data_IF_461374727726
#
_entry.id   IF_461374727726
#
_cell.length_a   1.000
_cell.length_b   1.000
_cell.length_c   1.000
_cell.angle_alpha   90.00
_cell.angle_beta   90.00
_cell.angle_gamma   90.00
#
_symmetry.space_group_name_H-M   'P 1'
#
loop_
_entity.id
_entity.type
_entity.pdbx_description
1 polymer ?
#
# COMPACT_ATOMS: atom_id res chain seq x y z
N UNK A 1 9.74 -24.66 22.33
CA UNK A 1 8.72 -24.54 21.20
C UNK A 1 9.47 -24.01 19.87
N UNK A 2 9.64 -24.34 18.79
CA UNK A 2 10.14 -23.24 17.65
C UNK A 2 9.33 -22.30 17.26
N UNK A 3 9.04 -21.18 17.39
CA UNK A 3 8.22 -20.39 16.74
C UNK A 3 8.94 -20.12 15.15
N UNK A 4 7.32 -21.21 14.49
CA UNK A 4 7.39 -21.53 13.25
C UNK A 4 7.66 -20.08 11.98
N UNK A 5 8.93 -19.58 12.03
CA UNK A 5 8.65 -18.52 11.01
C UNK A 5 8.65 -18.62 9.94
N UNK A 6 8.63 -20.21 9.31
CA UNK A 6 8.31 -20.28 8.27
C UNK A 6 6.80 -19.83 7.31
N UNK A 7 5.80 -20.10 8.62
CA UNK A 7 4.31 -19.64 8.22
C UNK A 7 4.62 -17.88 7.89
N UNK A 8 4.55 -17.10 8.96
CA UNK A 8 4.67 -15.31 8.43
C UNK A 8 5.95 -15.39 6.90
N UNK A 9 6.35 -16.06 7.03
CA UNK A 9 7.12 -16.00 5.39
C UNK A 9 6.23 -15.99 4.36
N UNK A 10 5.60 -17.84 4.19
CA UNK A 10 5.02 -17.61 3.24
C UNK A 10 3.22 -17.25 3.06
N UNK A 11 3.26 -16.05 4.51
CA UNK A 11 1.92 -15.75 4.07
C UNK A 11 2.37 -14.04 3.39
N UNK A 12 3.74 -13.95 4.10
CA UNK A 12 3.79 -12.12 3.23
C UNK A 12 4.65 -12.58 1.67
N UNK A 13 4.79 -13.79 1.62
CA UNK A 13 5.03 -14.08 0.03
C UNK A 13 3.96 -13.91 -0.70
N UNK A 14 3.17 -14.62 0.11
CA UNK A 14 1.61 -14.94 -0.70
C UNK A 14 0.63 -13.28 -0.92
N UNK A 15 0.87 -12.43 -0.28
CA UNK A 15 0.49 -11.38 -0.10
C UNK A 15 0.72 -10.44 -1.10
N UNK A 16 2.51 -10.26 -1.10
CA UNK A 16 3.26 -9.92 -2.44
C UNK A 16 3.15 -10.65 -3.24
N UNK A 17 2.57 -11.84 -3.87
CA UNK A 17 2.38 -12.23 -4.81
C UNK A 17 0.93 -11.69 -5.25
N UNK A 18 -0.25 -11.47 -4.80
CA UNK A 18 -1.92 -11.02 -4.63
C UNK A 18 -1.28 -9.55 -5.02
N UNK A 19 -0.66 -8.42 -4.75
CA UNK A 19 -0.19 -7.48 -4.70
C UNK A 19 0.21 -7.34 -6.08
N UNK A 20 1.14 -7.96 -6.72
CA UNK A 20 1.72 -7.81 -8.41
C UNK A 20 0.75 -8.16 -9.04
N UNK A 21 -0.24 -9.36 -8.78
CA UNK A 21 -1.14 -9.72 -9.41
C UNK A 21 -2.44 -8.70 -9.87
N UNK A 22 -2.42 -8.13 -8.64
CA UNK A 22 -3.28 -7.22 -8.79
C UNK A 22 -3.06 -5.66 -9.83
N UNK A 23 -2.08 -5.63 -9.28
CA UNK A 23 -1.08 -4.28 -9.85
C UNK A 23 -1.17 -4.76 -11.42
N UNK A 24 -0.57 -5.69 -12.18
CA UNK A 24 -0.71 -5.82 -13.73
C UNK A 24 -1.96 -6.55 -14.52
N UNK A 25 -3.00 -6.98 -13.57
CA UNK A 25 -4.52 -7.63 -14.03
C UNK A 25 -5.31 -6.46 -14.26
N UNK A 26 -5.43 -5.48 -12.83
CA UNK A 26 -6.00 -4.48 -12.77
C UNK A 26 -5.62 -3.27 -13.71
N UNK A 27 -6.87 -2.94 -15.03
CA UNK A 27 -5.97 -2.10 -15.99
C UNK A 27 -5.65 -0.49 -15.20
N UNK A 28 -4.82 0.33 -14.93
CA UNK A 28 -4.32 1.52 -14.08
C UNK A 28 -5.91 2.35 -14.35
N UNK A 29 -6.70 1.97 -13.55
CA UNK A 29 -7.85 3.68 -14.17
C UNK A 29 -7.64 4.34 -13.76
N UNK A 30 -7.47 5.70 -15.20
CA UNK A 30 -7.11 6.51 -15.70
C UNK A 30 -5.35 6.93 -15.76
N UNK A 31 -5.31 7.01 -17.17
CA UNK A 31 -3.97 7.57 -18.06
C UNK A 31 -4.39 8.93 -17.74
N UNK A 32 -3.04 9.33 -16.75
CA UNK A 32 -3.04 10.81 -16.67
C UNK A 32 -2.95 11.03 -15.35
N UNK A 33 -2.98 12.47 -14.79
CA UNK A 33 -2.83 12.88 -13.33
C UNK A 33 -3.48 11.93 -12.07
N UNK A 34 -4.43 11.35 -13.08
CA UNK A 34 -5.20 10.55 -11.57
C UNK A 34 -4.83 8.99 -11.95
N UNK A 35 -3.92 8.17 -11.02
CA UNK A 35 -4.09 7.04 -11.55
C UNK A 35 -4.10 6.00 -10.00
N UNK A 36 -5.58 4.94 -10.07
CA UNK A 36 -6.29 4.31 -9.21
C UNK A 36 -5.28 3.19 -9.12
N UNK A 37 -4.74 2.86 -8.27
CA UNK A 37 -3.87 1.83 -7.85
C UNK A 37 -4.79 0.60 -6.97
N UNK A 38 -5.48 -0.01 -7.20
CA UNK A 38 -6.10 -0.97 -6.80
C UNK A 38 -5.20 -1.80 -5.60
N UNK A 39 -4.10 -2.37 -6.02
CA UNK A 39 -2.94 -2.89 -5.05
C UNK A 39 -2.66 -2.36 -3.75
N UNK A 40 -2.96 -0.42 -3.70
CA UNK A 40 -2.62 -0.61 -2.93
C UNK A 40 -3.78 -0.39 -1.61
N UNK A 41 -4.90 -1.15 -2.09
CA UNK A 41 -6.20 -1.74 -1.06
C UNK A 41 -5.64 -2.98 0.10
N UNK A 42 -4.03 -3.40 -0.36
CA UNK A 42 -3.70 -4.38 0.89
C UNK A 42 -2.89 -3.49 1.88
N UNK A 43 -3.07 -2.47 1.73
CA UNK A 43 -2.50 -1.62 2.87
C UNK A 43 -3.13 -1.73 4.27
N UNK A 44 -3.91 -2.08 4.16
CA UNK A 44 -5.26 -2.03 5.14
C UNK A 44 -4.98 -3.38 6.06
N UNK A 45 -4.09 -4.26 4.94
CA UNK A 45 -3.74 -6.04 6.15
C UNK A 45 -3.08 -5.31 7.08
N UNK A 46 -2.18 -4.41 7.22
CA UNK A 46 -1.22 -4.10 8.22
C UNK A 46 -1.88 -3.52 9.51
N UNK A 47 -3.72 -2.77 9.49
CA UNK A 47 -4.28 -2.78 10.40
C UNK A 47 -4.90 -3.71 11.55
N UNK A 48 -4.66 -5.28 10.42
CA UNK A 48 -5.27 -6.84 11.34
C UNK A 48 -3.91 -6.99 12.34
N UNK A 49 -2.83 -7.36 11.11
CA UNK A 49 -1.30 -7.17 11.90
C UNK A 49 -0.50 -6.44 11.20
N UNK A 50 0.66 -6.31 12.55
CA UNK A 50 1.61 -5.58 11.39
C UNK A 50 2.62 -6.16 10.52
N UNK A 51 2.61 -7.93 10.83
CA UNK A 51 3.87 -8.60 10.23
C UNK A 51 3.16 -8.82 8.63
N UNK A 52 2.09 -8.40 8.27
CA UNK A 52 1.72 -8.40 7.23
C UNK A 52 2.43 -7.13 6.06
N UNK A 53 3.05 -6.11 6.54
CA UNK A 53 3.39 -4.71 6.11
C UNK A 53 4.29 -5.52 4.93
N UNK A 54 5.20 -6.39 5.35
CA UNK A 54 6.52 -6.86 4.67
C UNK A 54 5.88 -7.53 3.32
N UNK A 55 4.66 -8.57 3.34
CA UNK A 55 4.71 -9.04 2.23
C UNK A 55 3.97 -7.82 1.20
N UNK A 56 3.11 -6.68 2.12
CA UNK A 56 3.01 -5.49 0.87
C UNK A 56 3.98 -4.76 0.44
N UNK A 57 5.19 -4.18 0.72
CA UNK A 57 6.59 -3.45 0.89
C UNK A 57 7.18 -4.31 -0.32
N UNK A 58 7.69 -5.92 -0.14
CA UNK A 58 7.94 -6.92 -1.14
C UNK A 58 7.26 -6.50 -2.38
N UNK A 59 5.98 -6.70 -2.17
CA UNK A 59 4.89 -6.66 -3.34
C UNK A 59 5.19 -5.26 -4.53
N UNK A 60 4.84 -3.84 -3.33
CA UNK A 60 5.31 -2.72 -3.89
C UNK A 60 6.33 -2.65 -4.38
N UNK A 61 7.75 -3.17 -3.95
CA UNK A 61 9.11 -3.19 -4.78
C UNK A 61 8.88 -4.00 -5.74
N UNK A 62 8.44 -5.19 -6.07
CA UNK A 62 8.51 -5.81 -7.21
C UNK A 62 7.67 -5.19 -8.15
N UNK A 63 6.48 -4.39 -8.07
CA UNK A 63 5.55 -3.65 -9.27
C UNK A 63 6.71 -2.51 -9.57
N UNK A 64 7.21 -2.28 -8.53
CA UNK A 64 8.00 -1.30 -8.83
C UNK A 64 9.14 -1.10 -9.99
N UNK A 65 9.53 -2.22 -9.66
CA UNK A 65 11.01 -2.98 -10.23
C UNK A 65 10.38 -3.18 -11.35
N UNK A 66 9.62 -3.64 -11.73
CA UNK A 66 9.25 -3.74 -13.22
C UNK A 66 8.89 -2.78 -13.92
N UNK A 67 8.19 -1.62 -13.46
CA UNK A 67 8.00 0.29 -13.65
C UNK A 67 9.26 0.05 -14.09
N UNK A 68 10.54 0.33 -13.39
CA UNK A 68 12.23 0.57 -13.61
C UNK A 68 12.40 -0.12 -14.89
N UNK A 69 12.14 -1.72 -15.11
CA UNK A 69 12.78 -2.35 -15.99
C UNK A 69 11.94 -2.19 -17.26
N UNK A 70 10.75 -0.71 -17.37
CA UNK A 70 9.85 -0.56 -18.60
C UNK A 70 10.53 0.54 -18.72
N UNK A 71 11.39 1.45 -17.74
CA UNK A 71 11.83 2.89 -18.40
C UNK A 71 11.23 4.22 -17.68
N UNK A 72 9.96 3.92 -16.75
CA UNK A 72 9.60 5.09 -15.60
C UNK A 72 11.35 5.29 -14.85
N UNK A 73 12.17 4.81 -15.03
CA UNK A 73 13.40 5.39 -14.37
C UNK A 73 13.69 4.51 -12.91
N UNK A 74 14.88 4.78 -12.08
CA UNK A 74 14.94 4.49 -10.62
C UNK A 74 14.24 4.62 -9.36
N UNK A 75 13.59 6.18 -9.83
CA UNK A 75 12.74 7.19 -9.22
C UNK A 75 11.78 6.17 -8.40
N UNK A 76 10.99 5.81 -9.45
CA UNK A 76 9.38 5.03 -8.94
C UNK A 76 9.75 3.72 -7.67
N UNK A 77 10.75 2.87 -8.10
CA UNK A 77 11.68 1.87 -7.54
C UNK A 77 11.75 2.41 -6.11
N UNK A 78 12.40 3.33 -5.45
CA UNK A 78 13.08 3.85 -4.62
C UNK A 78 11.89 4.78 -3.73
N UNK A 79 10.92 5.71 -4.53
CA UNK A 79 10.33 6.64 -3.78
C UNK A 79 9.42 5.78 -3.32
N UNK A 80 8.31 5.12 -4.53
CA UNK A 80 7.10 4.46 -4.25
C UNK A 80 7.02 3.62 -2.75
N UNK A 81 8.35 2.81 -2.70
CA UNK A 81 8.54 1.20 -2.20
C UNK A 81 9.06 2.49 -0.92
N UNK A 82 9.64 3.31 -0.52
CA UNK A 82 10.07 4.56 0.29
C UNK A 82 8.74 5.24 1.02
N UNK A 83 7.56 5.33 0.32
CA UNK A 83 6.48 6.11 0.13
C UNK A 83 5.83 5.34 1.44
N UNK A 84 5.50 3.69 0.53
CA UNK A 84 5.34 2.92 1.13
C UNK A 84 5.48 2.20 3.03
N UNK A 85 6.54 2.55 3.19
CA UNK A 85 7.51 1.72 4.25
C UNK A 85 7.22 3.09 5.32
N UNK A 86 7.50 4.44 4.76
CA UNK A 86 7.17 5.46 5.68
C UNK A 86 6.03 5.64 6.44
N UNK A 87 4.82 5.31 5.34
CA UNK A 87 3.54 4.94 5.86
C UNK A 87 3.25 4.07 7.09
N UNK A 88 3.33 2.76 6.93
CA UNK A 88 3.47 1.94 7.82
C UNK A 88 4.40 2.42 9.19
N UNK A 89 5.35 3.08 9.23
CA UNK A 89 5.98 3.04 10.04
C UNK A 89 4.85 3.91 11.26
N UNK A 90 4.23 5.35 10.04
CA UNK A 90 3.59 5.81 10.80
C UNK A 90 2.74 5.55 11.63
N UNK A 91 1.77 4.51 10.50
CA UNK A 91 0.65 3.82 11.17
C UNK A 91 1.22 3.08 11.97
N UNK A 92 1.91 1.91 12.71
CA UNK A 92 2.44 1.61 13.26
C UNK A 92 2.64 2.07 14.60
N UNK A 93 2.90 3.22 14.70
CA UNK A 93 3.59 4.47 16.10
C UNK A 93 1.75 5.08 15.99
N UNK A 94 0.55 5.17 15.25
CA UNK A 94 -0.77 5.47 15.79
C UNK A 94 -1.43 4.27 16.40
N UNK A 95 -1.21 3.33 15.63
CA UNK A 95 -2.48 2.32 15.72
C UNK A 95 -2.66 1.68 17.15
N UNK A 96 -1.49 1.60 18.26
CA UNK A 96 -2.08 1.67 19.41
C UNK A 96 -2.40 2.79 20.39
N UNK A 97 -2.76 4.07 19.58
CA UNK A 97 -3.98 4.80 20.13
C UNK A 97 -5.27 4.65 19.82
N UNK A 98 -5.10 3.74 18.75
CA UNK A 98 -7.01 3.31 17.83
C UNK A 98 -7.34 2.02 18.65
N UNK A 99 -8.08 2.04 19.42
CA UNK A 99 -8.91 0.74 19.92
C UNK A 99 -9.75 -0.21 18.97
N UNK A 100 -10.05 0.36 17.75
CA UNK A 100 -10.78 -0.41 16.80
C UNK A 100 -10.28 -0.43 15.81
N UNK A 101 -10.32 -1.66 15.31
CA UNK A 101 -9.78 -1.92 13.87
C UNK A 101 -10.53 -0.96 12.78
N UNK A 102 -11.64 -0.52 12.44
CA UNK A 102 -11.89 0.30 11.97
C UNK A 102 -11.55 1.68 12.07
N UNK A 103 -10.97 2.03 13.29
CA UNK A 103 -9.94 3.52 12.88
C UNK A 103 -8.70 3.24 12.62
N UNK A 104 -8.27 1.96 12.65
CA UNK A 104 -6.91 1.53 12.45
C UNK A 104 -7.69 1.97 10.56
N UNK A 105 -7.91 1.02 9.80
CA UNK A 105 -8.56 1.24 8.79
C UNK A 105 -8.67 2.60 8.21
N UNK A 106 -9.32 3.76 8.99
CA UNK A 106 -9.53 4.93 8.53
C UNK A 106 -8.24 5.60 8.54
N UNK A 107 -7.04 5.15 10.02
CA UNK A 107 -5.85 5.95 9.92
C UNK A 107 -5.02 5.66 8.69
N UNK A 108 -5.04 4.03 8.38
CA UNK A 108 -4.52 3.52 7.43
C UNK A 108 -4.75 4.43 5.85
N UNK A 109 -5.72 5.10 6.00
CA UNK A 109 -6.21 5.61 4.35
C UNK A 109 -6.11 7.31 4.69
N UNK A 110 -6.41 7.69 5.63
CA UNK A 110 -5.51 9.28 5.71
C UNK A 110 -4.11 9.15 5.50
N UNK A 111 -2.95 8.11 6.69
CA UNK A 111 -1.52 8.27 6.38
C UNK A 111 -1.32 8.09 5.17
N UNK A 112 -2.12 6.99 4.16
CA UNK A 112 -1.25 6.44 3.18
C UNK A 112 -1.29 7.85 1.84
N UNK A 113 -2.58 8.26 2.07
CA UNK A 113 -3.51 9.38 1.24
C UNK A 113 -1.89 10.79 1.45
N UNK A 114 -1.89 11.17 2.34
CA UNK A 114 -1.53 12.29 2.89
C UNK A 114 0.31 12.19 2.67
N UNK A 115 0.71 11.11 3.07
CA UNK A 115 2.08 10.48 2.79
C UNK A 115 2.61 10.60 1.06
N UNK A 116 1.38 10.29 0.10
CA UNK A 116 1.53 10.31 -1.09
C UNK A 116 2.49 11.98 -1.72
N UNK A 117 2.17 12.80 -1.41
CA UNK A 117 3.26 14.14 -1.01
C UNK A 117 5.02 13.39 -1.66
N UNK A 118 5.30 11.98 -0.96
CA UNK A 118 6.52 11.67 -1.14
C UNK A 118 6.59 10.98 -3.16
N UNK A 119 5.06 10.34 -3.69
CA UNK A 119 5.40 10.22 -4.67
C UNK A 119 5.49 11.23 -5.67
N UNK A 120 4.46 12.50 -5.21
CA UNK A 120 4.11 13.35 -6.01
C UNK A 120 5.79 14.46 -6.18
N UNK A 121 6.33 14.55 -4.99
CA UNK A 121 7.83 14.73 -5.68
C UNK A 121 8.44 14.19 -6.29
N UNK A 122 8.49 12.67 -6.14
CA UNK A 122 9.11 12.06 -7.27
C UNK A 122 8.76 12.74 -9.14
N UNK A 123 7.30 12.55 -8.94
CA UNK A 123 6.86 12.92 -10.43
C UNK A 123 7.45 14.06 -10.76
N UNK A 124 7.37 15.65 -9.99
CA UNK A 124 7.94 16.82 -10.22
C UNK A 124 9.40 17.04 -10.63
N UNK A 125 10.35 15.84 -9.84
CA UNK A 125 11.77 15.93 -9.86
C UNK A 125 11.83 14.92 -11.49
N UNK A 126 11.15 13.90 -11.91
CA UNK A 126 11.63 12.83 -12.80
C UNK A 126 10.76 13.00 -14.52
N UNK A 127 9.79 14.07 -14.24
CA UNK A 127 8.85 14.39 -15.37
C UNK A 127 8.63 15.76 -15.31
N UNK A 128 9.27 16.75 -14.38
CA UNK A 128 8.80 17.98 -14.32
C UNK A 128 7.06 18.46 -14.37
N UNK A 129 6.73 17.41 -13.45
CA UNK A 129 5.18 17.90 -13.32
C UNK A 129 4.71 19.03 -12.11
N UNK A 130 3.95 19.20 -12.45
CA UNK A 130 3.37 20.82 -11.66
C UNK A 130 2.74 20.06 -10.37
N UNK A 131 3.62 19.97 -8.98
CA UNK A 131 3.82 19.37 -7.60
C UNK A 131 2.36 19.50 -7.19
N UNK A 132 1.70 20.64 -6.82
CA UNK A 132 0.42 20.82 -6.03
C UNK A 132 -0.84 20.03 -7.00
N UNK A 133 -0.95 20.29 -8.37
CA UNK A 133 -1.87 19.29 -9.52
C UNK A 133 -1.66 18.14 -9.05
N UNK A 134 -0.18 17.27 -9.39
CA UNK A 134 0.38 16.26 -8.97
C UNK A 134 -0.16 15.57 -7.55
N UNK A 135 0.06 16.15 -6.72
CA UNK A 135 -0.06 16.05 -5.73
C UNK A 135 -1.44 15.86 -4.75
N UNK A 136 -2.42 16.49 -5.29
CA UNK A 136 -4.11 16.78 -4.96
C UNK A 136 -4.89 15.31 -6.07
N UNK A 137 -4.44 15.30 -7.14
CA UNK A 137 -4.88 14.48 -7.90
C UNK A 137 -4.70 13.31 -7.54
N UNK A 138 -3.41 12.90 -6.82
CA UNK A 138 -3.15 11.60 -6.19
C UNK A 138 -3.56 11.03 -5.32
N UNK A 139 -3.75 12.12 -4.09
CA UNK A 139 -4.14 12.38 -2.93
C UNK A 139 -5.76 11.55 -2.88
N UNK A 140 -6.08 12.47 -4.48
CA UNK A 140 -7.99 12.14 -4.36
C UNK A 140 -7.91 10.63 -4.45
N UNK A 141 -7.04 10.00 -6.09
CA UNK A 141 -7.38 8.31 -6.19
C UNK A 141 -7.06 7.93 -5.05
N UNK A 142 -5.76 8.57 -4.47
CA UNK A 142 -5.45 7.55 -2.75
C UNK A 142 -6.38 7.21 -2.19
N UNK A 143 -7.45 8.31 -1.40
CA UNK A 143 -8.59 8.02 -0.70
C UNK A 143 -9.79 7.18 -1.56
N UNK A 144 -9.80 7.22 -2.37
CA UNK A 144 -10.97 6.36 -3.02
C UNK A 144 -10.69 5.20 -3.09
N UNK A 145 -9.71 5.13 -3.98
CA UNK A 145 -8.83 3.15 -3.48
C UNK A 145 -9.23 2.78 -2.25
N UNK A 146 -8.35 4.08 -1.71
CA UNK A 146 -8.68 3.20 0.49
C UNK A 146 -9.65 3.22 1.04
N UNK A 147 -10.29 4.19 0.74
CA UNK A 147 -11.84 4.46 0.89
C UNK A 147 -12.92 3.39 0.48
N UNK A 148 -13.05 2.95 -0.77
CA UNK A 148 -13.66 1.90 -1.26
C UNK A 148 -13.30 0.25 -0.95
N UNK A 149 -11.49 0.47 -0.59
CA UNK A 149 -11.17 -1.27 -0.22
C UNK A 149 -11.21 -1.29 1.32
N UNK A 150 -11.10 -0.37 2.15
CA UNK A 150 -11.27 -0.43 3.63
C UNK A 150 -12.35 -1.21 3.68
N UNK A 151 -13.56 -0.69 3.80
CA UNK A 151 -14.93 -1.84 4.03
C UNK A 151 -14.92 -3.17 3.52
N UNK A 152 -14.20 -3.29 2.31
CA UNK A 152 -14.06 -5.06 1.32
C UNK A 152 -13.42 -5.65 2.14
N UNK A 153 -12.03 -5.24 2.99
CA UNK A 153 -11.48 -5.95 3.84
C UNK A 153 -11.54 -5.74 5.24
N UNK A 154 -12.53 -4.81 5.73
CA UNK A 154 -13.11 -5.51 7.22
C UNK A 154 -14.19 -6.58 6.95
N UNK A 155 -14.74 -6.39 5.74
CA UNK A 155 -15.83 -7.39 5.20
C UNK A 155 -14.85 -8.86 5.43
N UNK A 156 -13.88 -9.16 4.56
CA UNK A 156 -12.95 -10.30 4.25
C UNK A 156 -11.99 -10.39 5.73
N UNK A 157 -11.99 -9.96 6.54
CA UNK A 157 -11.13 -10.72 7.97
C UNK A 157 -12.43 -10.92 8.09
N UNK A 158 -13.56 -10.91 8.54
CA UNK A 158 -14.83 -11.32 9.11
C UNK A 158 -15.03 -12.84 8.65
N UNK A 159 -14.52 -13.25 7.09
CA UNK A 159 -14.69 -14.52 6.82
C UNK A 159 -13.21 -15.31 7.03
N UNK A 160 -11.79 -14.59 7.18
CA UNK A 160 -10.67 -14.90 6.68
C UNK A 160 -9.65 -14.64 7.97
N UNK A 161 -10.23 -14.36 9.10
CA UNK A 161 -9.01 -13.95 10.25
C UNK A 161 -8.15 -13.92 10.25
N UNK A 162 -7.84 -12.67 9.61
CA UNK A 162 -6.16 -12.13 9.18
C UNK A 162 -5.39 -12.44 10.05
N UNK A 163 -5.93 -12.17 11.65
CA UNK A 163 -4.87 -12.16 12.74
C UNK A 163 -4.45 -13.38 12.87
N UNK A 164 -5.12 -14.60 13.00
CA UNK A 164 -5.13 -15.84 13.40
C UNK A 164 -4.46 -16.45 12.20
N UNK A 165 -4.19 -15.85 11.19
CA UNK A 165 -3.45 -16.34 9.92
C UNK A 165 -1.76 -16.55 9.74
N UNK A 166 -1.94 -15.66 10.45
CA UNK A 166 -0.44 -14.52 10.72
C UNK A 166 0.25 -15.28 12.02
N UNK A 167 -0.49 -15.27 13.03
CA UNK A 167 -0.03 -15.97 14.14
C UNK A 167 0.73 -16.73 14.14
#
# INVERSE_FOLDING_TARGET
MQENKTRPLVINALVAAIYVVIYFIAPQIAYGPIQFRLSEGLNHLNAFDRRYKWGVVAGVFIANFYGFANGLGWYDLVFGTFHTVISFLICDWIYPKLPSVKARLGATTVIFSLMIFIVAFELNLAFQLPFWYTYFTLVVSELIVLAITAPLMYWIDRQVHFHEKIA
#
